data_IF_584970487289
#
_entry.id   IF_584970487289
#
_cell.length_a   1.000
_cell.length_b   1.000
_cell.length_c   1.000
_cell.angle_alpha   90.00
_cell.angle_beta   90.00
_cell.angle_gamma   90.00
#
_symmetry.space_group_name_H-M   'P 1'
#
loop_
_entity.id
_entity.type
_entity.pdbx_description
1 polymer ?
#
# COMPACT_ATOMS: atom_id res chain seq x y z
N UNK A 1 18.67 1.15 -1.59
CA UNK A 1 18.11 0.77 -0.28
C UNK A 1 18.37 -0.74 -0.42
N UNK A 2 18.21 -1.59 0.16
CA UNK A 2 18.75 -3.35 0.09
C UNK A 2 17.42 -3.69 0.77
N UNK A 3 16.36 -4.07 0.57
CA UNK A 3 15.09 -4.83 0.29
C UNK A 3 15.43 -5.93 0.33
N UNK A 4 15.82 -6.91 2.10
CA UNK A 4 16.11 -8.28 1.58
C UNK A 4 14.43 -8.90 1.84
N UNK A 5 14.19 -9.03 0.35
CA UNK A 5 13.07 -10.02 0.01
C UNK A 5 12.97 -10.92 0.73
N UNK A 6 11.73 -12.31 0.79
CA UNK A 6 12.12 -13.68 0.57
C UNK A 6 12.88 -14.84 0.38
N UNK A 7 12.79 -14.25 -0.87
CA UNK A 7 13.96 -14.87 -2.05
C UNK A 7 15.56 -14.43 -1.90
N UNK A 8 15.89 -13.10 -0.94
CA UNK A 8 16.97 -12.90 -0.74
C UNK A 8 17.56 -13.91 0.25
N UNK A 9 16.56 -13.82 1.49
CA UNK A 9 16.76 -14.11 2.83
C UNK A 9 16.87 -15.90 2.74
N UNK A 10 16.09 -16.42 1.84
CA UNK A 10 16.11 -18.13 1.28
C UNK A 10 17.56 -18.23 0.66
N UNK A 11 18.15 -17.10 -0.34
CA UNK A 11 18.96 -17.18 -1.21
C UNK A 11 20.60 -17.04 -0.06
N UNK A 12 20.34 -16.11 0.97
CA UNK A 12 22.03 -15.70 1.85
C UNK A 12 21.78 -17.62 3.09
N UNK A 13 20.43 -17.90 3.19
CA UNK A 13 20.30 -19.05 4.39
C UNK A 13 21.07 -20.15 3.33
N UNK A 14 20.87 -20.44 2.36
CA UNK A 14 21.44 -21.56 1.40
C UNK A 14 22.70 -20.98 1.22
N UNK A 15 23.31 -19.87 1.03
CA UNK A 15 24.57 -19.69 0.80
C UNK A 15 25.12 -19.68 1.94
N UNK A 16 24.81 -19.61 3.08
CA UNK A 16 25.33 -19.85 4.61
C UNK A 16 26.09 -21.20 4.94
N UNK A 17 25.07 -21.97 4.42
CA UNK A 17 24.23 -23.64 4.42
C UNK A 17 25.91 -24.43 3.45
N UNK A 18 25.59 -24.00 2.15
CA UNK A 18 27.04 -24.03 1.36
C UNK A 18 27.97 -23.71 1.97
N UNK A 19 28.47 -22.42 2.36
CA UNK A 19 30.06 -22.03 2.84
C UNK A 19 30.23 -22.68 4.10
N UNK A 20 28.97 -23.50 5.26
CA UNK A 20 29.48 -24.59 6.63
C UNK A 20 30.41 -25.52 6.11
N UNK A 21 30.26 -26.32 4.98
CA UNK A 21 31.06 -27.48 4.86
C UNK A 21 32.26 -27.36 4.04
N UNK A 22 32.23 -26.45 3.72
CA UNK A 22 33.63 -25.97 3.04
C UNK A 22 34.95 -25.03 3.62
N UNK A 23 34.32 -24.93 5.27
CA UNK A 23 35.41 -24.18 6.09
C UNK A 23 35.79 -25.18 7.21
N UNK A 24 37.06 -25.34 7.21
CA UNK A 24 37.86 -26.34 8.27
C UNK A 24 38.28 -25.06 9.70
N UNK A 25 37.92 -23.85 9.37
CA UNK A 25 38.25 -22.81 10.28
C UNK A 25 37.52 -22.75 11.30
N UNK A 26 37.72 -23.11 12.37
CA UNK A 26 36.65 -22.98 13.74
C UNK A 26 36.80 -21.63 14.28
N UNK A 27 37.16 -20.38 13.88
CA UNK A 27 36.36 -19.30 13.78
C UNK A 27 35.67 -18.84 12.62
N UNK A 28 35.92 -19.09 11.29
CA UNK A 28 35.48 -18.91 10.63
C UNK A 28 33.82 -19.43 10.48
N UNK A 29 33.38 -20.70 10.86
CA UNK A 29 32.34 -21.81 11.63
C UNK A 29 32.09 -21.13 12.47
N UNK A 30 32.33 -20.49 13.62
CA UNK A 30 31.63 -19.47 14.61
C UNK A 30 30.74 -18.26 13.89
N UNK A 31 31.82 -17.77 13.22
CA UNK A 31 31.16 -16.41 12.40
C UNK A 31 30.22 -17.05 11.23
N UNK A 32 30.10 -18.21 10.88
CA UNK A 32 28.95 -18.66 9.83
C UNK A 32 27.62 -18.71 10.48
N UNK A 33 28.06 -19.45 11.78
CA UNK A 33 26.75 -19.90 12.75
C UNK A 33 26.21 -18.40 13.65
N UNK A 34 26.75 -17.40 13.46
CA UNK A 34 26.56 -16.10 13.77
C UNK A 34 25.93 -15.58 12.87
N UNK A 35 26.25 -15.60 11.54
CA UNK A 35 25.79 -14.69 10.25
C UNK A 35 24.37 -15.51 10.61
N UNK A 36 24.20 -17.76 10.52
CA UNK A 36 23.04 -18.14 10.37
C UNK A 36 21.97 -17.84 10.89
N UNK A 37 22.10 -17.13 12.51
CA UNK A 37 21.17 -16.49 13.42
C UNK A 37 20.88 -15.18 13.30
N UNK A 38 21.83 -14.53 12.68
CA UNK A 38 21.13 -13.37 12.20
C UNK A 38 20.24 -13.34 11.20
N UNK A 39 20.60 -14.27 9.98
CA UNK A 39 19.22 -14.40 8.88
C UNK A 39 18.33 -14.90 9.17
N UNK A 40 18.36 -16.00 10.15
CA UNK A 40 17.18 -16.72 10.64
C UNK A 40 16.02 -15.82 11.67
N UNK A 41 17.08 -14.82 11.77
CA UNK A 41 16.04 -13.89 12.47
C UNK A 41 15.90 -12.53 11.94
N UNK A 42 16.21 -12.17 10.70
CA UNK A 42 15.71 -11.77 9.60
C UNK A 42 14.54 -12.17 9.00
N UNK A 43 14.88 -13.71 9.44
CA UNK A 43 13.18 -14.21 8.61
C UNK A 43 11.89 -14.22 9.92
N UNK A 44 12.43 -14.36 11.22
CA UNK A 44 11.11 -14.57 11.61
C UNK A 44 10.29 -13.04 12.11
N UNK A 45 11.17 -11.96 11.90
CA UNK A 45 10.32 -11.18 12.07
C UNK A 45 9.90 -10.02 11.12
N UNK A 46 9.33 -10.69 10.17
CA UNK A 46 8.59 -10.27 9.03
C UNK A 46 7.47 -9.80 9.25
N UNK A 47 6.59 -8.84 9.20
CA UNK A 47 5.58 -8.28 8.65
C UNK A 47 4.42 -9.00 7.81
N UNK A 48 3.36 -10.03 7.16
CA UNK A 48 3.42 -10.27 6.56
C UNK A 48 2.29 -9.77 5.95
N UNK A 49 2.76 -8.98 4.70
CA UNK A 49 1.90 -7.85 3.88
C UNK A 49 1.28 -9.16 2.89
N UNK A 50 -0.38 -9.02 3.00
CA UNK A 50 -1.14 -9.44 1.58
C UNK A 50 -1.17 -8.63 0.30
N UNK A 51 -0.97 -7.52 0.02
CA UNK A 51 -0.40 -6.46 -0.64
C UNK A 51 0.91 -6.56 -1.69
N UNK A 52 0.57 -7.35 -2.66
CA UNK A 52 1.64 -7.55 -3.52
C UNK A 52 2.09 -6.04 -4.87
N UNK A 53 3.08 -6.11 -4.90
CA UNK A 53 3.52 -5.16 -5.85
C UNK A 53 2.40 -5.21 -7.58
N UNK A 54 1.83 -6.20 -7.42
CA UNK A 54 0.72 -6.36 -8.78
C UNK A 54 -0.16 -5.87 -8.97
N UNK A 55 -0.98 -5.45 -7.77
CA UNK A 55 -1.97 -5.10 -7.33
C UNK A 55 -1.47 -3.56 -7.19
N UNK A 56 -0.81 -2.79 -6.68
CA UNK A 56 -0.01 -1.77 -6.44
C UNK A 56 0.21 -1.09 -8.05
N UNK A 57 0.28 -2.00 -9.01
CA UNK A 57 0.77 -1.54 -10.58
C UNK A 57 -0.54 -1.32 -11.05
N UNK A 58 -1.85 -2.52 -10.66
CA UNK A 58 -2.99 -2.39 -11.48
C UNK A 58 -3.68 -1.21 -10.39
N UNK A 59 -3.55 -0.71 -9.63
CA UNK A 59 -4.20 0.81 -8.89
C UNK A 59 -3.74 1.93 -9.34
N UNK A 60 -1.97 1.69 -10.03
CA UNK A 60 -1.27 3.08 -10.43
C UNK A 60 -2.13 3.25 -12.02
N UNK A 61 -2.17 2.11 -12.20
CA UNK A 61 -2.96 2.06 -14.10
C UNK A 61 -4.28 2.67 -13.69
N UNK A 62 -5.03 1.89 -12.90
CA UNK A 62 -6.10 2.64 -13.38
C UNK A 62 -6.87 4.50 -12.60
N UNK A 63 -5.36 4.66 -11.59
CA UNK A 63 -5.51 6.21 -11.16
C UNK A 63 -5.32 7.30 -12.31
N UNK A 64 -4.38 6.31 -13.48
CA UNK A 64 -3.84 6.81 -14.75
C UNK A 64 -4.70 7.56 -15.88
N UNK A 65 -5.72 5.94 -15.88
CA UNK A 65 -6.94 6.18 -16.71
C UNK A 65 -7.42 7.05 -16.19
N UNK A 66 -8.42 7.18 -14.91
CA UNK A 66 -9.07 8.06 -14.28
C UNK A 66 -8.52 9.35 -14.42
N UNK A 67 -7.54 10.02 -14.43
CA UNK A 67 -6.59 11.28 -14.35
C UNK A 67 -7.22 11.19 -16.46
N UNK A 68 -6.98 10.57 -17.43
CA UNK A 68 -7.11 10.87 -18.65
C UNK A 68 -8.56 11.21 -18.60
N UNK A 69 -9.66 10.39 -18.06
CA UNK A 69 -10.81 10.07 -18.13
C UNK A 69 -11.10 11.98 -17.73
N UNK A 70 -10.92 12.45 -16.30
CA UNK A 70 -11.08 14.01 -16.10
C UNK A 70 -10.66 15.53 -16.99
N UNK A 71 -9.26 14.94 -17.30
CA UNK A 71 -8.67 15.56 -18.80
C UNK A 71 -9.63 15.84 -19.59
N UNK A 72 -10.30 14.97 -19.79
CA UNK A 72 -11.37 14.88 -20.95
C UNK A 72 -12.25 15.85 -20.83
N UNK A 73 -12.84 15.02 -19.44
CA UNK A 73 -14.00 15.80 -18.84
C UNK A 73 -13.94 17.66 -18.86
N UNK A 74 -12.76 17.77 -18.66
CA UNK A 74 -12.27 19.54 -18.45
C UNK A 74 -12.19 20.05 -19.40
N UNK A 75 -11.97 18.74 -20.48
CA UNK A 75 -12.00 19.97 -21.82
C UNK A 75 -13.28 19.98 -22.57
N UNK A 76 -14.25 19.54 -22.45
CA UNK A 76 -15.70 20.05 -22.85
C UNK A 76 -16.13 21.00 -22.70
N UNK A 77 -16.42 21.90 -23.92
CA UNK A 77 -16.83 22.86 -24.06
C UNK A 77 -18.40 23.03 -24.24
N UNK A 78 -19.11 22.08 -24.76
CA UNK A 78 -20.17 22.26 -25.09
C UNK A 78 -21.35 21.23 -24.08
N UNK A 79 -22.32 21.28 -23.04
CA UNK A 79 -22.79 21.19 -22.00
C UNK A 79 -23.67 20.60 -22.79
N UNK A 80 -24.42 20.65 -24.32
CA UNK A 80 -25.23 19.70 -25.12
C UNK A 80 -24.79 18.25 -25.31
N UNK A 81 -23.25 18.02 -24.95
CA UNK A 81 -22.97 16.99 -25.28
C UNK A 81 -23.23 15.57 -24.57
N UNK A 82 -24.51 15.39 -24.52
CA UNK A 82 -24.77 14.20 -23.46
C UNK A 82 -24.65 12.43 -23.80
N UNK A 83 -24.37 12.41 -25.46
CA UNK A 83 -23.79 11.09 -25.15
C UNK A 83 -22.24 10.92 -24.68
N UNK A 84 -21.57 12.46 -24.98
CA UNK A 84 -19.78 12.22 -24.22
C UNK A 84 -19.64 12.36 -22.56
N UNK A 85 -20.67 12.71 -22.31
CA UNK A 85 -21.23 12.82 -20.82
C UNK A 85 -21.87 11.18 -20.32
N UNK A 86 -22.46 10.51 -20.90
CA UNK A 86 -22.90 9.20 -20.39
C UNK A 86 -21.44 8.38 -20.79
N UNK A 87 -21.10 8.48 -21.75
CA UNK A 87 -19.46 8.20 -22.15
C UNK A 87 -18.61 7.90 -20.98
N UNK A 88 -18.25 9.47 -20.68
CA UNK A 88 -17.29 9.36 -19.63
C UNK A 88 -17.82 8.83 -18.22
N UNK A 89 -19.21 9.30 -17.75
CA UNK A 89 -19.64 8.46 -16.30
C UNK A 89 -19.68 6.76 -16.69
N UNK A 90 -19.89 6.10 -17.92
CA UNK A 90 -19.61 4.87 -17.92
C UNK A 90 -18.09 4.08 -17.79
N UNK A 91 -17.18 5.02 -18.42
CA UNK A 91 -16.01 4.82 -18.39
C UNK A 91 -15.41 4.75 -16.69
N UNK A 92 -16.06 5.77 -15.94
CA UNK A 92 -15.52 6.58 -14.50
C UNK A 92 -16.09 5.56 -13.71
N UNK A 93 -17.56 5.05 -13.59
CA UNK A 93 -18.01 3.72 -12.63
C UNK A 93 -17.14 2.57 -12.54
N UNK A 94 -16.64 1.58 -13.23
CA UNK A 94 -16.02 0.49 -12.72
C UNK A 94 -15.39 0.91 -12.22
N UNK A 95 -14.22 1.55 -12.90
CA UNK A 95 -12.54 2.08 -12.29
C UNK A 95 -12.98 2.83 -10.80
N UNK A 96 -13.68 3.71 -10.61
CA UNK A 96 -14.50 3.99 -8.90
C UNK A 96 -14.56 2.91 -7.97
N UNK A 97 -15.52 1.76 -8.81
CA UNK A 97 -15.80 0.74 -8.09
C UNK A 97 -14.39 -0.34 -7.46
N UNK A 98 -13.80 -0.39 -8.69
CA UNK A 98 -12.09 -1.17 -8.25
C UNK A 98 -11.81 -0.24 -7.10
N UNK A 99 -11.23 0.80 -7.15
CA UNK A 99 -10.82 1.80 -6.50
C UNK A 99 -10.88 1.77 -4.93
N UNK A 100 -12.55 1.29 -4.99
CA UNK A 100 -13.40 1.19 -3.59
C UNK A 100 -12.87 0.66 -2.91
N UNK A 101 -12.75 -1.05 -3.82
CA UNK A 101 -12.26 -2.06 -2.80
C UNK A 101 -10.93 -2.24 -2.44
N UNK A 102 -9.99 -1.85 -3.06
CA UNK A 102 -8.94 -1.55 -2.47
C UNK A 102 -8.48 -0.22 -1.99
N UNK A 103 -9.19 0.72 -1.64
CA UNK A 103 -9.34 1.95 -0.69
C UNK A 103 -9.28 0.90 1.02
N UNK A 104 -10.37 0.26 0.70
CA UNK A 104 -10.87 -0.94 2.25
C UNK A 104 -9.63 -1.57 2.40
N UNK A 105 -9.47 -2.30 1.52
CA UNK A 105 -8.44 -3.13 1.71
C UNK A 105 -6.97 -2.70 1.97
N UNK A 106 -6.85 -1.62 1.84
CA UNK A 106 -5.13 -0.89 2.03
C UNK A 106 -5.50 -0.45 3.63
N UNK A 107 -6.62 0.28 3.88
CA UNK A 107 -6.89 0.72 5.25
C UNK A 107 -7.02 -0.50 6.21
N UNK A 108 -8.00 -1.57 6.01
CA UNK A 108 -7.70 -3.10 6.81
C UNK A 108 -5.86 -3.58 6.82
N UNK A 109 -5.63 -3.60 5.77
CA UNK A 109 -4.12 -3.90 5.91
C UNK A 109 -3.57 -3.41 7.10
N UNK A 110 -3.27 -2.08 6.86
CA UNK A 110 -2.52 -0.94 7.55
C UNK A 110 -2.78 -1.01 8.96
N UNK A 111 -4.30 -1.30 9.33
CA UNK A 111 -4.70 -1.23 10.49
C UNK A 111 -3.91 -2.77 11.32
N UNK A 112 -3.97 -3.37 10.42
CA UNK A 112 -3.77 -5.07 10.99
C UNK A 112 -2.55 -4.73 11.64
N UNK A 113 -1.35 -4.44 10.26
CA UNK A 113 0.23 -3.90 10.65
C UNK A 113 0.55 -3.09 11.44
N UNK A 114 -0.03 -2.10 11.99
CA UNK A 114 0.30 -1.39 12.63
C UNK A 114 -0.36 -1.88 13.82
N UNK A 115 -1.33 -2.54 14.66
CA UNK A 115 -1.83 -3.32 15.70
C UNK A 115 -0.35 -4.40 16.08
N UNK A 116 -0.16 -5.31 15.02
CA UNK A 116 1.22 -6.50 15.19
C UNK A 116 2.56 -5.81 15.07
N UNK A 117 2.46 -4.80 14.72
CA UNK A 117 3.75 -3.75 15.48
C UNK A 117 3.75 -3.16 16.59
N UNK A 118 2.74 -2.87 17.10
CA UNK A 118 2.75 -2.03 18.52
C UNK A 118 2.37 -3.30 19.44
N UNK A 119 1.94 -4.81 19.19
CA UNK A 119 1.60 -5.48 20.14
C UNK A 119 2.28 -6.28 20.55
N UNK A 120 2.70 -7.11 19.06
CA UNK A 120 3.37 -7.76 19.31
C UNK A 120 5.07 -7.57 19.46
N UNK A 121 5.53 -6.98 18.01
CA UNK A 121 6.71 -6.90 17.79
C UNK A 121 7.01 -6.07 19.07
N UNK A 122 6.93 -4.56 18.77
CA UNK A 122 7.58 -3.77 19.94
C UNK A 122 7.86 -4.65 21.21
N UNK A 123 6.47 -5.26 22.11
CA UNK A 123 6.87 -6.26 23.28
C UNK A 123 7.79 -7.04 22.96
N UNK A 124 7.93 -7.69 21.76
CA UNK A 124 8.88 -8.56 21.55
C UNK A 124 10.11 -8.17 21.78
N UNK A 125 10.53 -6.98 21.04
CA UNK A 125 11.70 -6.49 21.07
C UNK A 125 12.25 -5.59 22.10
N UNK A 126 11.21 -5.33 22.56
CA UNK A 126 11.21 -4.53 24.46
C UNK A 126 11.99 -5.78 25.65
N UNK A 127 11.25 -6.77 25.22
CA UNK A 127 11.76 -7.84 26.11
C UNK A 127 13.17 -8.43 25.80
N UNK A 128 13.73 -8.64 24.51
CA UNK A 128 14.68 -8.75 23.93
C UNK A 128 15.94 -7.89 24.45
N UNK A 129 15.79 -6.80 24.90
CA UNK A 129 16.64 -5.34 25.30
C UNK A 129 16.54 -5.57 26.53
N UNK A 130 14.95 -5.73 27.35
CA UNK A 130 15.33 -5.50 28.72
C UNK A 130 16.06 -6.74 29.33
N UNK A 131 15.58 -8.20 28.45
CA UNK A 131 16.71 -9.11 29.29
C UNK A 131 18.18 -9.02 28.91
N UNK A 132 18.92 -8.89 27.54
CA UNK A 132 20.21 -8.38 27.15
C UNK A 132 20.79 -7.12 27.63
N UNK A 133 19.99 -6.43 28.05
CA UNK A 133 21.04 -4.81 28.93
C UNK A 133 20.74 -5.25 30.21
N UNK A 134 19.50 -5.90 30.74
CA UNK A 134 19.55 -5.92 32.20
C UNK A 134 18.66 -4.78 33.18
N UNK A 135 17.85 -3.86 32.20
CA UNK A 135 17.09 -2.80 32.31
C UNK A 135 15.71 -3.12 32.51
N UNK A 136 15.05 -2.06 32.87
CA UNK A 136 13.79 -2.57 33.32
C UNK A 136 12.91 -2.17 31.78
N UNK A 137 11.52 -2.82 31.53
CA UNK A 137 10.88 -3.12 30.40
C UNK A 137 10.88 -1.46 30.03
N UNK A 138 10.27 -0.34 30.85
CA UNK A 138 10.17 0.85 30.57
C UNK A 138 10.88 1.59 29.57
N UNK A 139 11.88 1.30 30.44
CA UNK A 139 13.37 1.86 29.61
C UNK A 139 13.60 1.42 28.48
N UNK A 140 13.35 -0.57 28.51
CA UNK A 140 13.93 -1.22 26.66
C UNK A 140 13.17 -0.45 25.86
N UNK A 141 11.12 -0.45 26.33
CA UNK A 141 10.50 -0.08 25.38
C UNK A 141 10.87 1.50 24.60
N UNK A 142 11.35 2.27 25.72
CA UNK A 142 12.09 3.96 24.87
C UNK A 142 13.23 3.37 23.83
N UNK A 143 13.73 2.08 23.76
CA UNK A 143 14.79 1.90 23.34
C UNK A 143 14.15 1.55 21.87
N UNK A 144 13.23 1.07 22.10
CA UNK A 144 12.74 0.48 20.99
C UNK A 144 12.52 0.99 19.34
N UNK A 145 12.22 2.59 19.68
CA UNK A 145 12.41 3.12 18.81
C UNK A 145 13.11 3.21 17.96
N UNK A 146 14.68 3.36 18.26
CA UNK A 146 15.98 3.16 17.89
C UNK A 146 16.26 2.17 17.24
N UNK A 147 15.56 0.78 17.53
CA UNK A 147 16.32 -0.63 17.43
C UNK A 147 16.17 -0.70 15.96
N UNK A 148 16.83 -0.96 14.87
CA UNK A 148 16.78 -0.71 13.78
C UNK A 148 15.95 -2.24 12.89
N UNK A 149 15.37 -3.36 13.95
CA UNK A 149 14.29 -3.99 13.73
C UNK A 149 12.80 -3.57 13.40
N UNK A 150 13.08 -2.72 14.66
CA UNK A 150 11.42 -1.74 14.39
C UNK A 150 11.22 -0.80 13.49
N UNK A 151 12.55 -0.40 13.32
CA UNK A 151 12.41 0.82 12.12
C UNK A 151 12.05 0.46 11.20
N UNK A 152 12.93 -0.66 10.42
CA UNK A 152 13.15 -0.75 9.21
C UNK A 152 11.12 -1.35 8.88
N UNK A 153 10.66 -2.53 10.31
CA UNK A 153 9.39 -2.54 9.80
C UNK A 153 8.31 -1.11 9.94
N UNK A 154 8.47 -0.63 11.01
CA UNK A 154 7.65 1.02 10.85
C UNK A 154 8.00 1.33 9.65
N UNK A 155 8.99 1.32 8.79
CA UNK A 155 8.84 2.41 7.92
C UNK A 155 8.23 1.42 6.67
N UNK A 156 7.99 0.30 6.92
CA UNK A 156 7.47 -0.38 6.17
C UNK A 156 5.85 -0.55 5.89
N UNK A 157 5.54 -0.71 6.85
CA UNK A 157 4.20 0.19 7.76
C UNK A 157 3.55 1.70 6.85
N UNK A 158 4.47 2.73 7.43
CA UNK A 158 4.69 3.54 6.74
C UNK A 158 4.54 3.44 4.93
N UNK A 159 5.17 3.36 4.61
CA UNK A 159 5.12 3.39 3.10
C UNK A 159 3.68 2.42 2.47
N UNK A 160 2.74 1.39 2.89
CA UNK A 160 1.64 0.78 2.81
C UNK A 160 0.31 2.14 3.28
N UNK A 161 0.89 2.82 4.25
CA UNK A 161 -0.40 4.03 4.75
C UNK A 161 -0.04 4.37 4.08
N UNK A 162 0.83 5.11 3.68
CA UNK A 162 0.94 6.69 2.54
C UNK A 162 0.14 6.13 0.94
N UNK A 163 0.22 4.47 0.58
CA UNK A 163 -0.33 3.97 -0.64
C UNK A 163 -1.74 4.53 -0.15
N UNK A 164 -2.16 4.03 0.73
CA UNK A 164 -3.46 4.20 1.21
C UNK A 164 -4.52 4.91 1.49
N UNK A 165 -3.79 6.04 1.67
CA UNK A 165 -3.92 7.43 2.10
C UNK A 165 -3.76 8.35 0.51
N UNK A 166 -3.39 7.30 -0.38
CA UNK A 166 -3.11 7.92 -1.97
C UNK A 166 -4.13 7.53 -2.17
N UNK A 167 -4.62 6.44 -2.50
CA UNK A 167 -5.62 5.67 -3.16
C UNK A 167 -6.78 6.53 -2.74
N UNK A 168 -7.21 6.67 -0.75
CA UNK A 168 -8.36 7.45 -0.61
C UNK A 168 -8.37 8.69 -0.87
N UNK A 169 -7.62 9.60 -0.98
CA UNK A 169 -7.49 11.01 -1.35
C UNK A 169 -7.62 11.21 -2.91
N UNK A 170 -7.29 10.21 -4.07
CA UNK A 170 -7.33 10.07 -5.20
C UNK A 170 -9.23 9.82 -5.52
N UNK A 171 -9.56 8.63 -4.68
CA UNK A 171 -10.46 8.01 -5.16
C UNK A 171 -11.66 9.01 -4.76
N UNK A 172 -11.50 9.72 -3.25
CA UNK A 172 -12.60 10.83 -3.35
C UNK A 172 -12.57 12.05 -3.76
N UNK A 173 -11.32 12.25 -4.54
CA UNK A 173 -11.22 13.23 -5.75
C UNK A 173 -12.21 12.77 -6.76
N UNK A 174 -12.01 11.92 -7.49
CA UNK A 174 -12.53 10.86 -8.61
C UNK A 174 -14.11 11.37 -8.34
N UNK A 175 -14.82 10.60 -7.52
CA UNK A 175 -15.78 10.29 -7.29
C UNK A 175 -16.70 11.65 -6.77
N UNK A 176 -15.93 13.04 -6.82
CA UNK A 176 -16.50 14.43 -6.38
C UNK A 176 -16.76 14.19 -8.34
N UNK A 177 -15.35 14.75 -9.08
CA UNK A 177 -16.05 14.51 -10.19
C UNK A 177 -16.92 13.86 -10.87
N UNK A 178 -16.81 12.29 -10.57
CA UNK A 178 -17.96 11.78 -10.96
C UNK A 178 -19.15 11.83 -10.75
N UNK A 179 -20.14 12.62 -9.42
CA UNK A 179 -20.86 13.37 -8.98
C UNK A 179 -21.07 14.53 -9.96
N UNK A 180 -20.26 15.67 -10.34
CA UNK A 180 -20.48 16.29 -11.35
C UNK A 180 -20.60 15.91 -12.56
N UNK A 181 -19.85 14.92 -13.17
CA UNK A 181 -20.48 14.35 -14.24
C UNK A 181 -22.08 13.84 -14.60
N UNK A 182 -22.54 13.66 -13.56
CA UNK A 182 -23.46 12.83 -13.38
C UNK A 182 -24.32 14.14 -12.93
N UNK A 183 -24.37 15.11 -12.39
CA UNK A 183 -25.04 16.37 -12.60
C UNK A 183 -25.62 16.89 -14.06
N UNK A 184 -24.03 16.83 -14.90
CA UNK A 184 -23.99 17.49 -15.71
C UNK A 184 -25.07 17.07 -17.16
N UNK A 185 -24.95 15.79 -16.82
CA UNK A 185 -25.91 14.19 -17.62
C UNK A 185 -27.35 14.29 -17.58
N UNK A 186 -27.79 15.10 -15.98
CA UNK A 186 -29.16 15.24 -15.71
C UNK A 186 -29.52 16.69 -16.11
N UNK A 187 -28.82 17.67 -16.55
CA UNK A 187 -29.12 18.77 -16.71
C UNK A 187 -29.27 18.76 -18.21
N UNK A 188 -28.15 18.57 -19.17
CA UNK A 188 -27.90 18.34 -20.53
C UNK A 188 -29.35 17.66 -20.67
N UNK A 189 -30.00 16.56 -20.16
CA UNK A 189 -31.07 15.64 -20.44
C UNK A 189 -32.23 16.55 -20.61
N UNK A 190 -31.93 17.54 -19.50
CA UNK A 190 -33.14 18.05 -19.20
C UNK A 190 -33.96 19.47 -20.23
N UNK A 191 -32.80 20.13 -20.75
CA UNK A 191 -32.45 21.01 -21.64
C UNK A 191 -33.11 20.63 -23.16
N UNK A 192 -31.98 18.96 -23.34
CA UNK A 192 -32.93 18.28 -24.67
C UNK A 192 -34.57 18.26 -24.27
N UNK A 193 -34.67 17.69 -23.39
CA UNK A 193 -36.32 17.64 -23.19
C UNK A 193 -37.19 18.86 -23.61
N UNK A 194 -36.96 19.78 -23.14
CA UNK A 194 -37.35 21.25 -22.74
C UNK A 194 -37.19 21.90 -24.43
N UNK A 195 -36.22 22.41 -24.89
CA UNK A 195 -35.57 21.98 -26.40
C UNK A 195 -36.66 21.20 -27.44
N UNK A 196 -37.03 20.41 -26.76
CA UNK A 196 -38.02 19.54 -27.87
C UNK A 196 -39.27 19.73 -27.84
N UNK A 197 -39.89 20.47 -26.93
CA UNK A 197 -41.16 20.51 -26.63
C UNK A 197 -41.91 22.22 -26.78
N UNK A 198 -40.55 22.97 -26.53
CA UNK A 198 -40.62 24.17 -27.01
C UNK A 198 -40.80 24.16 -28.88
N UNK A 199 -40.14 23.23 -29.47
CA UNK A 199 -40.40 23.27 -31.20
C UNK A 199 -41.47 22.72 -31.50
N UNK A 200 -42.14 22.07 -30.87
CA UNK A 200 -43.34 21.08 -31.01
C UNK A 200 -44.78 21.66 -30.88
N UNK A 201 -44.54 23.16 -30.27
CA UNK A 201 -46.01 24.11 -30.01
C UNK A 201 -45.72 25.41 -30.80
#
# INVERSE_FOLDING_TARGET
>A
MLEFTEENILWLEKLIEDAKPRTDDKVKLAKLDALSKKVAKLGEERLKVTIGQKEIDEINTTLTDLQKIVERYSNMADIGALESYDGIKREMTPKLQYLATYKDMFYDEVNHLEEVLKKEIRIKIAMEIKESEGISFTQADKVVEKDTRYTVLRDQVYEIKKMANKIKTKYDFYMKTWQMVFQSVSTASKEKYTSRNNNDS
#
